data_IF_484996963326
#
_entry.id   IF_484996963326
#
_cell.length_a   1.000
_cell.length_b   1.000
_cell.length_c   1.000
_cell.angle_alpha   90.00
_cell.angle_beta   90.00
_cell.angle_gamma   90.00
#
_symmetry.space_group_name_H-M   'P 1'
#
loop_
_entity.id
_entity.type
_entity.pdbx_description
1 polymer ?
#
# COMPACT_ATOMS: atom_id res chain seq x y z
N UNK A 1 -19.96 -33.47 -4.52
CA UNK A 1 -19.93 -32.19 -3.61
C UNK A 1 -19.80 -31.33 -4.68
N UNK A 2 -20.08 -29.99 -4.16
CA UNK A 2 -19.73 -28.54 -4.77
C UNK A 2 -18.86 -27.81 -3.96
N UNK A 3 -17.46 -27.29 -4.24
CA UNK A 3 -16.38 -26.84 -4.01
C UNK A 3 -16.19 -25.96 -4.36
N UNK A 4 -15.62 -25.10 -3.35
CA UNK A 4 -15.45 -23.72 -4.15
C UNK A 4 -13.79 -23.49 -3.02
N UNK A 5 -13.25 -23.40 -4.01
CA UNK A 5 -11.33 -23.07 -3.84
C UNK A 5 -11.44 -21.41 -3.47
N UNK A 6 -11.33 -20.32 -2.28
CA UNK A 6 -10.90 -19.41 -2.60
C UNK A 6 -9.71 -19.13 -2.35
N UNK A 7 -8.83 -18.92 -3.32
CA UNK A 7 -7.41 -18.23 -3.21
C UNK A 7 -7.01 -16.88 -2.74
N UNK A 8 -6.02 -16.68 -2.09
CA UNK A 8 -5.60 -15.23 -1.46
C UNK A 8 -4.07 -15.05 -1.59
N UNK A 9 -4.22 -13.43 -2.43
CA UNK A 9 -2.54 -12.90 -1.98
C UNK A 9 -1.87 -12.62 -0.86
N UNK A 10 -1.38 -13.56 -0.14
CA UNK A 10 -1.01 -12.70 1.14
C UNK A 10 0.50 -12.95 1.24
N UNK A 11 1.09 -12.04 1.82
CA UNK A 11 2.54 -11.52 1.67
C UNK A 11 3.23 -11.37 3.10
N UNK A 12 4.46 -11.48 3.28
CA UNK A 12 4.72 -11.80 4.73
C UNK A 12 5.79 -10.76 4.43
N UNK A 13 6.26 -9.82 5.77
CA UNK A 13 7.52 -8.63 5.97
C UNK A 13 7.67 -8.99 7.37
N UNK A 14 9.35 -8.96 7.34
CA UNK A 14 10.10 -9.46 8.61
C UNK A 14 10.64 -8.16 8.58
N UNK A 15 10.60 -7.57 10.41
CA UNK A 15 11.23 -6.09 9.95
C UNK A 15 11.95 -6.75 11.44
N UNK A 16 13.61 -6.46 11.24
CA UNK A 16 14.40 -7.13 12.37
C UNK A 16 15.35 -5.69 13.18
N UNK A 17 14.32 -5.25 14.36
CA UNK A 17 14.69 -4.35 15.00
C UNK A 17 15.96 -4.32 16.17
N UNK A 18 17.24 -4.30 15.76
CA UNK A 18 18.31 -4.72 16.67
C UNK A 18 18.02 -6.04 17.65
N UNK A 19 17.41 -6.99 16.49
CA UNK A 19 17.50 -8.42 17.42
C UNK A 19 15.89 -8.54 17.70
N UNK A 20 15.14 -7.38 17.74
CA UNK A 20 13.57 -7.83 17.74
C UNK A 20 13.09 -7.97 16.50
N UNK A 21 12.37 -9.37 16.36
CA UNK A 21 11.88 -9.59 15.01
C UNK A 21 10.33 -9.11 15.25
N UNK A 22 9.72 -8.38 13.87
CA UNK A 22 8.48 -8.15 13.75
C UNK A 22 7.87 -8.61 12.71
N UNK A 23 7.01 -9.64 12.67
CA UNK A 23 6.70 -10.14 11.46
C UNK A 23 5.08 -9.28 11.35
N UNK A 24 5.05 -8.65 10.03
CA UNK A 24 3.81 -8.31 9.23
C UNK A 24 3.41 -9.15 8.09
N UNK A 25 1.88 -9.04 7.89
CA UNK A 25 1.13 -10.38 7.06
C UNK A 25 0.63 -9.20 5.84
N UNK A 26 0.79 -9.01 4.99
CA UNK A 26 -0.13 -8.16 3.88
C UNK A 26 -1.15 -9.08 3.20
N UNK A 27 -2.48 -8.69 2.99
CA UNK A 27 -3.84 -9.45 2.30
C UNK A 27 -4.10 -8.73 1.32
N UNK A 28 -3.79 -8.89 -0.33
CA UNK A 28 -3.66 -8.05 -1.37
C UNK A 28 -5.16 -8.63 -2.26
N UNK A 29 -5.85 -9.01 -1.43
CA UNK A 29 -6.94 -10.09 -1.92
C UNK A 29 -8.27 -9.16 -2.22
N UNK A 30 -8.87 -8.13 -1.41
CA UNK A 30 -9.68 -7.66 -1.00
C UNK A 30 -9.88 -6.45 -2.74
N UNK A 31 -10.70 -6.62 -3.65
CA UNK A 31 -10.74 -5.10 -4.58
C UNK A 31 -10.66 -3.92 -4.13
N UNK A 32 -10.95 -3.61 -2.94
CA UNK A 32 -10.69 -2.42 -2.10
C UNK A 32 -9.57 -2.41 -2.07
N UNK A 33 -8.40 -3.02 -1.76
CA UNK A 33 -7.16 -2.49 -1.38
C UNK A 33 -6.44 -2.36 -3.18
N UNK A 34 -6.69 -2.72 -3.97
CA UNK A 34 -6.11 -2.32 -5.47
C UNK A 34 -6.51 -0.66 -5.49
N UNK A 35 -7.62 -0.36 -5.61
CA UNK A 35 -8.44 1.07 -5.30
C UNK A 35 -7.65 2.17 -4.62
N UNK A 36 -7.81 1.80 -3.46
CA UNK A 36 -7.28 2.60 -2.59
C UNK A 36 -5.69 2.49 -2.52
N UNK A 37 -4.87 1.27 -3.09
CA UNK A 37 -3.74 1.46 -3.09
C UNK A 37 -2.91 2.40 -4.26
N UNK A 38 -3.51 2.31 -5.22
CA UNK A 38 -3.65 2.93 -6.46
C UNK A 38 -3.27 4.85 -5.75
N UNK A 39 -5.05 5.17 -5.16
CA UNK A 39 -4.86 6.27 -5.17
C UNK A 39 -3.82 6.99 -4.07
N UNK A 40 -3.17 6.21 -3.17
CA UNK A 40 -2.46 6.50 -1.87
C UNK A 40 -0.91 7.22 -2.81
N UNK A 41 -0.54 6.02 -4.21
CA UNK A 41 0.37 6.05 -5.08
C UNK A 41 0.28 7.58 -5.70
N UNK A 42 -0.71 8.06 -5.87
CA UNK A 42 -0.63 8.99 -6.67
C UNK A 42 -0.72 10.26 -5.76
N UNK A 43 -1.45 9.90 -4.58
CA UNK A 43 -1.04 11.17 -3.43
C UNK A 43 0.20 11.57 -2.90
N UNK A 44 1.19 10.16 -3.08
CA UNK A 44 2.70 10.51 -2.88
C UNK A 44 3.52 11.61 -4.16
N UNK A 45 2.43 10.96 -5.35
CA UNK A 45 3.78 10.93 -6.18
C UNK A 45 3.63 12.91 -6.05
N UNK A 46 2.26 13.47 -5.76
CA UNK A 46 1.76 14.40 -5.91
C UNK A 46 2.42 15.65 -5.09
N UNK A 47 2.47 14.95 -3.53
CA UNK A 47 3.40 15.43 -2.88
C UNK A 47 4.71 15.51 -2.86
N UNK A 48 5.43 14.99 -3.40
CA UNK A 48 6.60 14.83 -4.29
C UNK A 48 6.61 16.05 -5.15
N UNK A 49 6.09 16.28 -6.58
CA UNK A 49 6.14 17.35 -6.87
C UNK A 49 6.04 18.68 -6.53
N UNK A 50 4.99 19.02 -5.30
CA UNK A 50 4.55 20.05 -4.67
C UNK A 50 6.33 19.93 -3.76
N UNK A 51 6.61 19.63 -3.27
CA UNK A 51 8.38 19.66 -2.48
C UNK A 51 9.06 19.98 -3.82
N UNK A 52 8.98 19.38 -5.01
CA UNK A 52 10.01 20.03 -5.76
C UNK A 52 9.69 21.39 -6.45
N UNK A 53 8.04 21.79 -6.42
CA UNK A 53 7.79 23.42 -6.83
C UNK A 53 8.19 24.30 -5.68
N UNK A 54 8.10 23.17 -4.90
CA UNK A 54 8.25 24.55 -3.20
C UNK A 54 9.08 25.73 -3.36
N UNK A 55 9.15 26.91 -3.38
CA UNK A 55 9.61 28.25 -3.12
C UNK A 55 9.96 28.77 -2.64
N UNK A 56 9.41 28.58 -1.00
CA UNK A 56 9.79 28.98 0.60
C UNK A 56 9.41 28.26 1.69
N UNK A 57 10.04 28.55 2.64
CA UNK A 57 9.30 27.47 3.67
C UNK A 57 8.02 26.98 3.96
N UNK A 58 6.70 27.78 3.53
CA UNK A 58 5.78 27.63 3.72
C UNK A 58 5.35 26.57 2.90
N UNK A 59 5.40 26.58 1.91
CA UNK A 59 5.27 25.33 0.41
C UNK A 59 5.76 24.70 0.97
N UNK A 60 7.24 24.28 1.44
CA UNK A 60 8.05 23.13 1.50
C UNK A 60 7.07 22.43 2.46
N UNK A 61 6.89 22.82 3.85
CA UNK A 61 6.02 22.31 5.37
C UNK A 61 5.10 22.04 4.54
N UNK A 62 4.34 22.64 3.88
CA UNK A 62 2.98 22.08 3.37
C UNK A 62 2.92 20.67 2.45
N UNK A 63 4.07 20.71 1.48
CA UNK A 63 4.39 19.93 0.91
C UNK A 63 5.15 18.14 1.81
N UNK A 64 5.82 18.64 2.87
CA UNK A 64 6.19 17.65 4.10
C UNK A 64 5.09 16.93 4.81
N UNK A 65 3.85 18.10 5.51
CA UNK A 65 2.96 17.15 5.94
C UNK A 65 2.17 16.29 5.00
N UNK A 66 1.56 17.04 3.44
CA UNK A 66 1.24 16.49 2.70
C UNK A 66 1.96 14.90 2.42
N UNK A 67 3.10 15.07 2.30
CA UNK A 67 4.22 13.62 2.70
C UNK A 67 3.92 12.59 3.80
N UNK A 68 4.00 13.06 4.10
CA UNK A 68 3.48 12.54 5.37
C UNK A 68 2.08 11.82 5.94
N UNK A 69 0.91 12.38 5.63
CA UNK A 69 -0.43 11.94 5.24
C UNK A 69 -0.63 10.71 4.50
N UNK A 70 0.17 10.98 3.15
CA UNK A 70 0.12 10.27 2.13
C UNK A 70 0.55 8.74 2.56
N UNK A 71 2.08 9.28 2.84
CA UNK A 71 2.77 7.47 3.27
C UNK A 71 1.96 6.92 4.21
N UNK A 72 1.48 7.78 5.76
CA UNK A 72 0.51 6.63 6.89
C UNK A 72 -0.81 6.59 5.61
N UNK A 73 -1.30 7.09 4.84
CA UNK A 73 -2.41 6.39 3.91
C UNK A 73 -2.26 5.13 3.45
N UNK A 74 -0.95 5.38 2.44
CA UNK A 74 -0.95 3.98 2.12
C UNK A 74 -0.14 2.99 2.77
N UNK A 75 0.40 2.75 3.95
CA UNK A 75 0.70 1.99 5.00
C UNK A 75 -0.48 1.45 5.72
N UNK A 76 -1.76 2.35 6.24
CA UNK A 76 -2.64 1.58 6.43
C UNK A 76 -3.26 0.48 5.34
N UNK A 77 -3.42 1.22 4.20
CA UNK A 77 -4.21 0.34 3.06
C UNK A 77 -3.56 -1.07 2.99
N UNK A 78 -2.11 -1.03 3.29
CA UNK A 78 -1.32 -2.24 2.86
C UNK A 78 -1.30 -2.85 4.47
N UNK A 79 -0.83 -2.69 4.98
CA UNK A 79 -1.18 -3.42 6.77
C UNK A 79 -2.13 -3.59 7.54
N UNK A 80 -2.87 -2.84 7.07
CA UNK A 80 -3.93 -2.28 8.38
C UNK A 80 -3.89 -1.09 9.47
N UNK A 81 -4.43 -0.66 10.07
CA UNK A 81 -4.25 0.49 11.47
C UNK A 81 -3.67 -0.57 12.51
N UNK A 82 -3.91 -1.71 12.61
CA UNK A 82 -3.20 -2.41 13.71
C UNK A 82 -1.72 -2.50 13.37
N UNK A 83 -0.91 -2.94 12.48
CA UNK A 83 -0.05 -3.21 12.12
C UNK A 83 0.70 -1.80 11.88
N UNK A 84 0.19 -0.63 11.15
CA UNK A 84 0.81 0.34 11.02
C UNK A 84 1.16 0.82 12.57
N UNK A 85 0.22 0.89 13.71
CA UNK A 85 1.15 1.30 14.84
C UNK A 85 2.25 0.91 15.00
N UNK A 86 2.34 -0.72 15.21
CA UNK A 86 3.73 -1.40 15.52
C UNK A 86 4.56 -0.44 14.40
N UNK A 87 3.87 -0.37 13.29
CA UNK A 87 5.51 0.22 12.31
C UNK A 87 6.23 1.71 13.07
N UNK A 88 5.17 2.10 13.63
CA UNK A 88 5.20 3.62 13.74
C UNK A 88 5.80 3.47 15.16
N UNK A 89 5.44 2.76 15.86
CA UNK A 89 6.65 2.20 17.13
C UNK A 89 8.02 2.21 17.23
N UNK A 90 8.25 1.68 15.71
CA UNK A 90 10.00 0.58 15.87
C UNK A 90 10.11 2.12 14.95
N UNK A 91 9.82 3.00 14.38
CA UNK A 91 10.05 4.19 13.38
C UNK A 91 9.99 5.62 14.50
N UNK A 92 9.77 5.63 15.70
CA UNK A 92 9.16 6.44 16.62
C UNK A 92 8.58 7.62 15.73
N UNK A 93 7.52 7.23 14.73
CA UNK A 93 6.68 7.97 14.39
C UNK A 93 7.12 8.97 13.23
N UNK A 94 8.16 8.59 12.49
CA UNK A 94 8.85 9.32 11.49
C UNK A 94 8.55 8.32 10.22
N UNK A 95 7.46 9.41 8.89
CA UNK A 95 6.88 8.26 8.05
C UNK A 95 7.97 7.86 7.04
N UNK A 96 9.10 8.90 6.70
CA UNK A 96 9.95 9.29 5.98
C UNK A 96 10.99 8.02 5.84
N UNK A 97 11.31 7.64 7.24
CA UNK A 97 12.24 6.58 7.63
C UNK A 97 11.95 5.14 7.02
N UNK A 98 10.29 5.32 7.75
CA UNK A 98 9.30 4.46 6.82
C UNK A 98 9.35 3.92 5.70
N UNK A 99 9.17 4.57 5.05
CA UNK A 99 8.89 4.69 3.37
C UNK A 99 10.29 4.10 2.98
N UNK A 100 11.31 4.62 3.33
CA UNK A 100 12.70 4.40 2.72
C UNK A 100 13.29 3.28 3.01
N UNK A 101 12.60 2.63 4.43
CA UNK A 101 13.37 0.89 4.54
C UNK A 101 11.81 0.04 3.83
N UNK A 102 10.78 0.37 4.09
CA UNK A 102 10.04 -0.69 3.42
C UNK A 102 9.74 -0.73 2.12
N UNK A 103 10.12 1.05 1.65
CA UNK A 103 9.54 0.87 0.26
C UNK A 103 10.31 -0.38 -1.07
N UNK A 104 11.39 -0.87 -0.75
CA UNK A 104 11.99 -1.84 -1.68
C UNK A 104 10.86 -3.14 -1.41
N UNK A 105 10.06 -3.44 -0.33
CA UNK A 105 9.13 -4.37 -0.40
C UNK A 105 8.22 -4.12 -1.23
N UNK A 106 7.47 -2.64 -0.89
CA UNK A 106 6.42 -2.29 -2.08
C UNK A 106 6.51 -2.80 -2.93
N UNK A 107 7.82 -1.72 -3.51
CA UNK A 107 8.03 -2.27 -5.65
C UNK A 107 8.12 -3.83 -5.56
N UNK A 108 8.91 -4.32 -4.72
CA UNK A 108 9.48 -5.75 -5.00
C UNK A 108 8.65 -7.09 -5.12
N UNK A 109 7.37 -6.45 -3.78
CA UNK A 109 6.37 -7.86 -3.88
C UNK A 109 5.07 -7.48 -3.82
N UNK A 110 4.80 -5.70 -3.40
CA UNK A 110 3.41 -5.37 -3.16
C UNK A 110 2.96 -5.32 -4.55
N UNK A 111 3.36 -4.23 -5.04
CA UNK A 111 3.08 -3.50 -6.23
C UNK A 111 2.98 -4.51 -7.44
N UNK A 112 3.68 -5.97 -7.45
CA UNK A 112 3.17 -7.23 -8.31
C UNK A 112 2.14 -7.83 -7.85
N UNK A 113 2.17 -7.93 -6.78
CA UNK A 113 0.84 -8.52 -6.32
C UNK A 113 -0.71 -7.80 -6.59
N UNK A 114 -0.41 -6.36 -6.60
CA UNK A 114 -1.35 -5.26 -6.48
C UNK A 114 -2.23 -5.71 -7.96
N UNK A 115 -0.55 -5.52 -9.17
CA UNK A 115 -1.19 -6.10 -10.54
C UNK A 115 -1.90 -7.15 -10.59
N UNK A 116 -1.54 -8.47 -10.39
CA UNK A 116 -2.33 -9.57 -10.12
C UNK A 116 -3.49 -9.55 -9.97
N UNK A 117 -3.91 -8.72 -8.73
CA UNK A 117 -5.29 -8.65 -8.45
C UNK A 117 -5.90 -7.86 -8.97
N UNK A 118 -5.41 -6.76 -9.87
CA UNK A 118 -6.07 -5.65 -10.76
C UNK A 118 -6.86 -7.07 -12.30
N UNK A 119 -5.22 -7.87 -12.62
CA UNK A 119 -6.53 -8.72 -13.89
C UNK A 119 -7.04 -9.25 -13.36
N UNK A 120 -7.63 -10.11 -11.80
CA UNK A 120 -8.24 -10.79 -11.62
C UNK A 120 -9.73 -10.31 -11.31
N UNK A 121 -9.61 -8.95 -10.90
CA UNK A 121 -10.75 -8.15 -10.64
C UNK A 121 -11.28 -7.85 -12.73
N UNK A 122 -10.31 -7.41 -13.25
CA UNK A 122 -10.88 -7.39 -14.99
C UNK A 122 -11.62 -8.90 -15.52
N UNK A 123 -10.64 -9.81 -15.30
CA UNK A 123 -11.19 -11.19 -15.80
C UNK A 123 -12.96 -11.80 -15.06
N UNK A 124 -12.86 -10.88 -13.84
CA UNK A 124 -14.50 -11.56 -13.26
C UNK A 124 -15.34 -10.64 -13.90
N UNK A 125 -14.94 -9.57 -14.00
CA UNK A 125 -15.97 -8.38 -15.05
C UNK A 125 -15.85 -8.64 -16.28
N UNK A 126 -15.34 -9.37 -16.99
CA UNK A 126 -15.21 -9.39 -18.47
C UNK A 126 -16.23 -11.17 -18.55
N UNK A 127 -16.26 -11.83 -17.56
CA UNK A 127 -16.79 -13.33 -17.35
C UNK A 127 -18.21 -12.70 -17.10
N UNK A 128 -18.49 -11.73 -15.86
CA UNK A 128 -19.70 -11.29 -15.75
C UNK A 128 -20.46 -10.66 -16.86
N UNK A 129 -20.16 -9.92 -17.99
CA UNK A 129 -20.33 -9.40 -19.38
C UNK A 129 -20.66 -10.72 -20.15
N UNK A 130 -19.90 -11.12 -20.42
CA UNK A 130 -20.30 -12.49 -21.17
C UNK A 130 -21.42 -12.96 -20.69
N UNK A 131 -21.57 -13.48 -19.49
CA UNK A 131 -22.81 -14.04 -19.22
C UNK A 131 -24.39 -13.16 -19.40
N UNK A 132 -23.88 -11.76 -18.66
CA UNK A 132 -25.33 -10.93 -19.03
C UNK A 132 -25.34 -10.78 -20.73
N UNK A 133 -24.93 -11.06 -21.94
CA UNK A 133 -25.00 -10.93 -23.16
C UNK A 133 -25.78 -12.30 -23.76
N UNK A 134 -26.17 -12.77 -23.32
CA UNK A 134 -27.72 -13.58 -24.09
C UNK A 134 -28.35 -13.13 -24.43
#
# INVERSE_FOLDING_TARGET
>A
MYQIKRSRIVEQLEIDDNGKKVVLSVDISPDQIVRQYTQAQYAIAQAQQAAQKAKNDKDMQAAETAMGEAILTLFKVIFGAQQLDQILQIYDDKPLEMLGDIAPFIADVVAPRVQEAQQRIQERYKQVSKRGQK
#
